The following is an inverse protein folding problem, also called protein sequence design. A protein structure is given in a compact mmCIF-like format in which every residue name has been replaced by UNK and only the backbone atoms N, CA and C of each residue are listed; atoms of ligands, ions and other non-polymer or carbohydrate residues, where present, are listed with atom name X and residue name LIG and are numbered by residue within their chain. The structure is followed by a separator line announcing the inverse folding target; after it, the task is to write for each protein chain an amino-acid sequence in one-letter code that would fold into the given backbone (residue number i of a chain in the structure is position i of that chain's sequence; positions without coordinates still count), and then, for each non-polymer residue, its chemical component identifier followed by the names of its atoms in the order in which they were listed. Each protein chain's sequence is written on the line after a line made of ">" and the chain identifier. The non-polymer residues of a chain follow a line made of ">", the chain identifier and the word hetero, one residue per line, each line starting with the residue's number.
data_IF_794779282282
#
_entry.id   IF_794779282282
#
_cell.length_a   1.000
_cell.length_b   1.000
_cell.length_c   1.000
_cell.angle_alpha   90.00
_cell.angle_beta   90.00
_cell.angle_gamma   90.00
#
_symmetry.space_group_name_H-M   'P 1'
#
loop_
_entity.id
_entity.type
_entity.pdbx_description
1 polymer ?
#
# COMPACT_ATOMS: atom_id res chain seq x y z
N UNK A 1 9.18 -4.52 17.73
CA UNK A 1 8.09 -3.32 18.17
C UNK A 1 8.53 -2.98 16.45
N UNK A 2 6.99 -2.63 16.23
CA UNK A 2 7.23 -2.45 14.70
C UNK A 2 6.95 -1.06 14.47
N UNK A 3 7.62 -0.53 13.76
CA UNK A 3 8.32 0.82 13.24
C UNK A 3 7.08 1.66 13.47
N UNK A 4 5.54 0.95 12.99
CA UNK A 4 4.12 1.87 13.08
C UNK A 4 3.80 2.22 14.47
N UNK A 5 4.48 1.50 15.48
CA UNK A 5 3.77 1.65 17.03
C UNK A 5 5.07 2.76 17.99
N UNK A 6 5.61 3.58 17.07
CA UNK A 6 6.59 3.75 17.73
C UNK A 6 6.29 5.82 17.67
N UNK A 7 6.96 6.45 18.58
CA UNK A 7 6.13 8.13 18.55
C UNK A 7 7.17 8.91 17.33
N UNK A 8 8.06 8.15 16.92
CA UNK A 8 9.55 8.94 16.04
C UNK A 8 8.46 8.50 14.66
N UNK A 9 7.82 7.72 14.19
CA UNK A 9 6.91 7.59 13.16
C UNK A 9 5.67 8.62 12.68
N UNK A 10 5.20 9.05 14.02
CA UNK A 10 4.24 10.03 14.19
C UNK A 10 4.45 11.24 13.83
N UNK A 11 5.74 11.55 14.15
CA UNK A 11 6.98 12.79 14.19
C UNK A 11 7.24 12.59 12.51
N UNK A 12 7.53 11.52 11.95
CA UNK A 12 8.19 11.78 10.69
C UNK A 12 6.95 11.93 9.87
N UNK A 13 6.04 11.19 10.03
CA UNK A 13 4.24 11.38 9.62
C UNK A 13 3.70 12.80 9.43
N UNK A 14 3.91 13.73 10.48
CA UNK A 14 4.16 14.79 10.47
C UNK A 14 4.96 15.87 9.93
N UNK A 15 5.78 15.59 9.88
CA UNK A 15 7.16 16.75 9.14
C UNK A 15 6.35 16.53 7.30
N UNK A 16 5.79 14.86 6.94
CA UNK A 16 5.93 14.52 5.48
C UNK A 16 4.19 15.17 5.05
N UNK A 17 3.20 15.47 6.17
CA UNK A 17 2.18 15.75 5.81
C UNK A 17 1.98 17.49 5.91
N UNK A 18 2.85 17.80 6.29
CA UNK A 18 2.48 19.38 6.24
C UNK A 18 3.38 20.78 4.72
N UNK A 19 4.37 19.69 4.43
CA UNK A 19 4.47 19.90 2.68
C UNK A 19 3.23 19.57 1.89
N UNK A 20 2.40 17.99 1.99
CA UNK A 20 1.80 17.67 1.06
C UNK A 20 0.43 18.91 1.37
N UNK A 21 0.26 19.18 2.87
CA UNK A 21 -1.09 19.90 2.73
C UNK A 21 -1.01 21.46 2.46
N UNK A 22 -0.02 22.29 2.76
CA UNK A 22 0.94 23.01 2.21
C UNK A 22 0.55 22.90 0.54
N UNK A 23 0.99 21.78 -0.34
CA UNK A 23 0.72 21.89 -2.15
C UNK A 23 -0.44 21.77 -2.10
N UNK A 24 -1.54 21.29 -1.18
CA UNK A 24 -3.12 21.16 -1.30
C UNK A 24 -3.51 22.73 -1.58
N UNK A 25 -3.30 23.11 -0.53
CA UNK A 25 -3.85 24.82 0.14
C UNK A 25 -3.20 25.47 -1.41
N UNK A 26 -2.02 25.40 -1.77
CA UNK A 26 -1.38 26.15 -3.12
C UNK A 26 -2.07 25.58 -3.84
N UNK A 27 -3.05 24.70 -4.50
CA UNK A 27 -3.86 23.72 -5.68
C UNK A 27 -2.45 23.84 -6.43
N UNK A 28 -1.34 23.05 -5.96
CA UNK A 28 -0.32 22.14 -6.56
C UNK A 28 -0.75 20.62 -6.38
N UNK A 29 0.01 19.95 -7.76
CA UNK A 29 0.02 18.48 -7.72
C UNK A 29 0.89 17.64 -6.72
N UNK A 30 -0.39 16.96 -6.37
CA UNK A 30 0.50 16.44 -5.17
C UNK A 30 1.33 15.13 -5.37
N UNK A 31 1.08 14.57 -7.21
CA UNK A 31 1.61 12.84 -7.64
C UNK A 31 2.96 13.33 -6.81
N UNK A 32 4.08 13.82 -7.61
CA UNK A 32 5.08 14.00 -7.51
C UNK A 32 5.97 14.12 -5.91
N UNK A 33 5.17 14.77 -5.37
CA UNK A 33 5.32 14.98 -3.44
C UNK A 33 5.20 13.26 -3.25
N UNK A 34 3.87 12.82 -3.34
CA UNK A 34 3.53 11.94 -2.91
C UNK A 34 4.13 10.55 -2.90
N UNK A 35 4.70 10.58 -4.14
CA UNK A 35 5.60 9.44 -4.86
C UNK A 35 6.97 9.67 -3.87
N UNK A 36 7.31 10.83 -4.06
CA UNK A 36 8.87 11.00 -3.37
C UNK A 36 8.86 10.41 -2.00
N UNK A 37 7.79 10.69 -1.10
CA UNK A 37 7.60 10.39 0.44
C UNK A 37 7.46 9.13 0.38
N UNK A 38 6.97 8.83 -0.56
CA UNK A 38 6.40 6.99 -0.38
C UNK A 38 8.00 6.08 -0.71
N UNK A 39 8.94 6.40 -1.80
CA UNK A 39 10.07 6.19 -1.70
C UNK A 39 10.59 6.13 -0.15
N UNK A 40 11.21 7.75 -0.12
CA UNK A 40 11.77 8.07 1.59
C UNK A 40 11.19 7.47 2.66
N UNK A 41 10.21 7.54 2.81
CA UNK A 41 9.15 6.49 3.93
C UNK A 41 9.56 4.74 3.77
N UNK A 42 9.40 4.31 2.46
CA UNK A 42 9.72 3.07 2.45
C UNK A 42 11.25 2.70 2.63
N UNK A 43 12.33 3.41 2.33
CA UNK A 43 13.39 3.56 2.33
C UNK A 43 13.76 3.83 3.94
N UNK A 44 13.40 4.56 4.95
CA UNK A 44 13.34 4.51 6.38
C UNK A 44 13.03 3.38 7.03
N UNK A 45 11.89 3.14 6.71
CA UNK A 45 11.33 1.48 7.27
C UNK A 45 12.15 0.17 6.92
N UNK A 46 13.15 0.53 6.28
CA UNK A 46 14.20 -0.57 5.91
C UNK A 46 14.85 -1.05 5.55
N UNK A 47 15.62 0.86 6.46
CA UNK A 47 17.04 1.37 6.70
C UNK A 47 17.59 0.25 7.75
N UNK A 48 17.10 -0.33 9.05
CA UNK A 48 17.72 -1.05 9.55
C UNK A 48 17.82 -2.76 9.22
N UNK A 49 17.13 -2.77 8.22
CA UNK A 49 16.84 -4.45 7.87
C UNK A 49 16.60 -4.83 6.20
N UNK A 50 18.17 -4.37 5.74
CA UNK A 50 18.62 -4.73 4.91
C UNK A 50 18.23 -5.96 3.74
N UNK A 51 17.94 -7.29 4.35
CA UNK A 51 17.53 -8.10 4.53
C UNK A 51 16.21 -8.02 3.33
N UNK A 52 15.43 -7.61 4.54
CA UNK A 52 13.63 -7.53 4.41
C UNK A 52 13.55 -5.83 2.98
N UNK A 53 14.58 -5.58 3.47
CA UNK A 53 14.87 -4.04 1.86
C UNK A 53 14.84 -5.10 0.41
N UNK A 54 16.23 -6.10 0.45
CA UNK A 54 16.45 -6.81 -0.50
C UNK A 54 15.15 -7.69 -1.13
N UNK A 55 14.54 -8.32 0.09
CA UNK A 55 13.04 -9.27 -0.25
C UNK A 55 12.32 -8.26 -1.08
N UNK A 56 11.73 -6.76 -0.66
CA UNK A 56 10.90 -6.05 -1.36
C UNK A 56 11.17 -5.60 -2.30
N UNK A 57 12.27 -5.51 -2.55
CA UNK A 57 12.96 -4.94 -4.28
C UNK A 57 12.62 -6.04 -4.99
N UNK A 58 12.99 -7.35 -4.77
CA UNK A 58 12.81 -8.69 -5.34
C UNK A 58 11.15 -8.68 -5.89
N UNK A 59 10.90 -8.43 -5.21
CA UNK A 59 8.95 -8.72 -5.04
C UNK A 59 8.64 -7.60 -5.87
N UNK A 60 9.03 -6.61 -5.58
CA UNK A 60 8.40 -5.48 -7.02
C UNK A 60 9.15 -5.39 -8.24
N UNK A 61 10.00 -5.73 -8.26
CA UNK A 61 10.66 -5.79 -9.89
C UNK A 61 9.93 -7.26 -10.17
N UNK A 62 9.66 -8.02 -9.39
CA UNK A 62 9.31 -9.32 -9.95
C UNK A 62 7.79 -9.52 -10.41
N UNK A 63 6.74 -7.93 -9.64
CA UNK A 63 5.61 -8.18 -9.64
C UNK A 63 5.19 -6.68 -11.04
N UNK A 64 6.19 -5.97 -10.76
CA UNK A 64 6.62 -5.13 -12.07
C UNK A 64 6.44 -5.69 -13.64
N UNK A 65 7.21 -6.94 -13.50
CA UNK A 65 7.47 -7.62 -15.03
C UNK A 65 6.23 -8.36 -15.18
N UNK A 66 5.68 -9.19 -14.29
CA UNK A 66 4.57 -9.91 -14.70
C UNK A 66 3.10 -9.03 -15.18
N UNK A 67 2.82 -7.65 -13.84
CA UNK A 67 1.99 -6.44 -14.24
C UNK A 67 1.93 -6.19 -16.17
N UNK A 68 3.45 -5.60 -16.22
CA UNK A 68 3.71 -5.39 -17.41
C UNK A 68 3.85 -6.18 -18.45
N UNK A 69 4.34 -7.47 -18.41
CA UNK A 69 4.19 -8.08 -19.30
C UNK A 69 2.89 -8.75 -19.30
N UNK A 70 2.17 -8.72 -18.54
CA UNK A 70 0.83 -9.16 -18.56
C UNK A 70 -0.33 -8.02 -19.58
N UNK A 71 0.00 -6.97 -18.63
CA UNK A 71 -0.59 -5.63 -20.08
C UNK A 71 -0.37 -5.87 -21.32
N UNK A 72 1.08 -6.06 -22.05
CA UNK A 72 1.62 -5.96 -22.82
C UNK A 72 0.59 -7.42 -24.00
N UNK A 73 1.16 -8.21 -23.37
CA UNK A 73 0.09 -9.54 -23.95
C UNK A 73 -1.68 -9.02 -23.87
N UNK A 74 -1.96 -8.70 -23.20
CA UNK A 74 -3.90 -8.49 -22.86
C UNK A 74 -3.63 -7.56 -24.21
N UNK A 75 -3.30 -6.24 -24.22
CA UNK A 75 -3.22 -5.14 -25.41
C UNK A 75 -3.15 -5.93 -27.15
N UNK A 76 -1.36 -6.81 -26.74
CA UNK A 76 -1.24 -7.13 -28.16
C UNK A 76 -2.31 -8.47 -28.91
N UNK A 77 -2.84 -9.67 -27.81
CA UNK A 77 -3.37 -10.93 -28.04
C UNK A 77 -4.37 -11.15 -27.80
N UNK A 78 -5.10 -9.95 -26.76
CA UNK A 78 -6.82 -9.97 -25.92
C UNK A 78 -6.97 -10.91 -25.07
N UNK A 79 -8.29 -11.02 -24.44
CA UNK A 79 -8.55 -11.56 -23.46
C UNK A 79 -8.02 -13.41 -23.34
N UNK A 80 -7.43 -13.85 -22.81
CA UNK A 80 -6.78 -14.94 -22.64
C UNK A 80 -7.05 -15.58 -21.21
N UNK A 81 -8.07 -16.20 -20.68
CA UNK A 81 -8.43 -16.73 -19.24
C UNK A 81 -6.95 -18.09 -18.90
N UNK A 82 -6.36 -18.52 -19.90
CA UNK A 82 -5.31 -19.26 -19.55
C UNK A 82 -4.07 -18.80 -18.67
N UNK A 83 -3.82 -17.97 -19.60
CA UNK A 83 -2.45 -16.88 -19.41
C UNK A 83 -2.92 -16.06 -17.83
N UNK A 84 -4.29 -15.30 -17.76
CA UNK A 84 -4.85 -14.81 -16.51
C UNK A 84 -4.51 -15.57 -15.61
N UNK A 85 -5.51 -16.74 -15.47
CA UNK A 85 -4.79 -17.86 -14.40
C UNK A 85 -3.24 -17.95 -13.74
N UNK A 86 -2.10 -18.07 -15.03
CA UNK A 86 -0.99 -18.71 -14.92
C UNK A 86 -0.13 -17.29 -14.27
N UNK A 87 -0.57 -16.08 -14.35
CA UNK A 87 -0.27 -14.49 -13.57
C UNK A 87 -0.65 -14.53 -12.72
N UNK A 88 -1.72 -14.37 -12.11
CA UNK A 88 -2.19 -14.71 -11.13
C UNK A 88 -1.47 -15.76 -10.13
N UNK A 89 -1.46 -16.58 -10.27
CA UNK A 89 -0.61 -17.64 -9.55
C UNK A 89 0.74 -17.18 -9.48
N UNK A 90 1.43 -16.44 -10.27
CA UNK A 90 2.85 -16.10 -10.19
C UNK A 90 3.19 -15.16 -9.30
N UNK A 91 1.90 -14.02 -9.49
CA UNK A 91 2.24 -13.12 -8.48
C UNK A 91 1.55 -13.47 -6.92
N UNK A 92 0.82 -14.19 -6.65
CA UNK A 92 0.62 -14.96 -5.67
C UNK A 92 1.10 -15.71 -5.12
N UNK A 93 2.50 -16.63 -6.16
CA UNK A 93 3.59 -17.41 -5.31
C UNK A 93 4.26 -16.79 -4.12
N UNK A 94 4.76 -15.66 -4.14
CA UNK A 94 5.75 -15.23 -3.40
C UNK A 94 4.94 -15.34 -1.49
N UNK A 95 3.88 -14.35 -2.04
CA UNK A 95 3.52 -14.63 -0.61
C UNK A 95 3.07 -16.49 -0.27
N UNK A 96 3.16 -17.58 -0.83
CA UNK A 96 2.70 -18.52 -0.54
C UNK A 96 4.26 -19.21 -0.33
N UNK A 97 5.11 -18.75 -0.72
CA UNK A 97 6.13 -19.07 -0.40
C UNK A 97 6.74 -18.49 0.88
N UNK A 98 6.73 -16.92 1.02
CA UNK A 98 6.70 -16.71 2.25
C UNK A 98 5.79 -17.16 3.33
N UNK A 99 4.81 -18.02 3.39
CA UNK A 99 3.41 -18.44 4.50
C UNK A 99 4.32 -19.72 4.72
N UNK A 100 5.24 -20.75 3.49
CA UNK A 100 5.18 -21.73 3.82
C UNK A 100 7.03 -21.97 4.90
N UNK A 101 7.76 -21.21 3.96
CA UNK A 101 8.66 -21.04 4.55
C UNK A 101 9.23 -21.26 6.66
N UNK A 102 8.09 -20.36 6.69
CA UNK A 102 7.87 -20.28 8.26
C UNK A 102 7.74 -21.35 8.59
N UNK A 103 7.30 -22.34 8.29
CA UNK A 103 6.86 -24.10 8.45
C UNK A 103 8.34 -24.33 8.49
N UNK A 104 9.35 -24.38 8.42
CA UNK A 104 10.62 -24.93 7.56
C UNK A 104 11.76 -24.50 8.24
N UNK A 105 12.05 -23.54 8.03
CA UNK A 105 13.77 -23.00 8.97
C UNK A 105 13.98 -21.28 9.57
N UNK A 106 12.33 -20.84 9.76
CA UNK A 106 12.35 -19.42 10.36
C UNK A 106 13.35 -18.35 9.80
N UNK A 107 14.20 -18.84 8.98
CA UNK A 107 14.51 -17.95 7.94
C UNK A 107 13.45 -17.20 6.61
N UNK A 108 12.77 -16.22 6.96
CA UNK A 108 11.54 -15.99 6.58
C UNK A 108 12.26 -15.21 5.24
N UNK A 109 11.79 -15.72 4.06
CA UNK A 109 11.43 -14.68 3.11
C UNK A 109 10.18 -13.85 3.54
N UNK A 110 10.17 -13.20 3.96
CA UNK A 110 9.14 -12.18 4.93
C UNK A 110 9.90 -10.87 4.82
N UNK A 111 8.53 -9.89 4.39
CA UNK A 111 9.28 -8.44 4.57
C UNK A 111 7.51 -7.95 5.32
N UNK A 112 8.09 -6.98 5.82
CA UNK A 112 6.85 -5.86 6.37
C UNK A 112 5.90 -5.53 5.24
N UNK A 113 4.07 -6.34 5.16
CA UNK A 113 3.15 -5.70 3.85
C UNK A 113 3.21 -6.80 2.75
N UNK A 114 4.43 -7.55 2.94
CA UNK A 114 4.17 -8.83 1.75
C UNK A 114 2.72 -9.12 1.30
N UNK A 115 1.53 -9.17 2.21
CA UNK A 115 0.59 -9.80 1.92
C UNK A 115 -0.54 -8.79 1.00
N UNK A 116 -0.19 -7.80 1.74
CA UNK A 116 -0.97 -6.35 1.36
C UNK A 116 -0.53 -5.81 -0.19
N UNK A 117 0.67 -5.77 -0.41
CA UNK A 117 1.19 -5.61 -1.84
C UNK A 117 0.62 -6.40 -2.74
N UNK A 118 0.96 -7.97 -2.40
CA UNK A 118 0.67 -8.97 -3.65
C UNK A 118 -0.85 -8.69 -3.39
N UNK A 119 -1.80 -8.45 -2.86
CA UNK A 119 -3.18 -8.17 -3.36
C UNK A 119 -3.51 -6.73 -4.05
N UNK A 120 -2.68 -6.29 -3.91
CA UNK A 120 -2.59 -4.57 -4.70
C UNK A 120 -2.44 -5.20 -6.38
N UNK A 121 -1.24 -5.78 -6.24
CA UNK A 121 -0.97 -6.36 -7.51
C UNK A 121 -1.80 -7.29 -8.27
N UNK A 122 -2.26 -8.13 -7.49
CA UNK A 122 -3.50 -9.04 -7.95
C UNK A 122 -4.58 -8.23 -8.22
N UNK A 123 -5.11 -7.15 -7.80
CA UNK A 123 -6.04 -6.17 -8.28
C UNK A 123 -5.47 -6.03 -9.52
N UNK A 124 -4.60 -5.23 -9.42
CA UNK A 124 -3.98 -4.70 -10.90
C UNK A 124 -4.28 -5.79 -12.21
N UNK A 125 -3.51 -6.92 -11.61
CA UNK A 125 -3.96 -7.63 -12.65
C UNK A 125 -5.55 -8.53 -12.93
N UNK A 126 -6.61 -8.22 -12.11
CA UNK A 126 -7.52 -8.29 -12.24
C UNK A 126 -8.60 -7.58 -13.40
N UNK A 127 -8.20 -6.18 -13.07
CA UNK A 127 -8.58 -4.75 -13.37
C UNK A 127 -8.19 -5.11 -15.10
N UNK A 128 -6.82 -5.41 -15.15
CA UNK A 128 -6.20 -5.38 -16.67
C UNK A 128 -7.21 -6.77 -17.16
N UNK A 129 -7.51 -7.75 -16.28
CA UNK A 129 -8.07 -9.20 -17.18
C UNK A 129 -9.47 -8.95 -18.12
N UNK A 130 -9.93 -7.18 -17.24
CA UNK A 130 -11.21 -7.02 -17.29
C UNK A 130 -11.66 -5.82 -18.16
N UNK A 131 -9.78 -5.65 -19.01
CA UNK A 131 -10.32 -4.53 -20.06
C UNK A 131 -9.84 -3.10 -19.05
N UNK A 132 -9.61 -2.40 -18.08
CA UNK A 132 -10.38 -1.57 -17.15
C UNK A 132 -8.62 -0.48 -17.37
N UNK A 133 -7.64 -1.39 -17.05
CA UNK A 133 -6.28 -0.88 -17.47
C UNK A 133 -5.56 -1.56 -18.58
N UNK A 134 -5.40 -0.69 -19.40
CA UNK A 134 -4.92 -0.31 -20.65
C UNK A 134 -3.60 -0.58 -20.30
N UNK A 135 -2.95 0.59 -19.52
CA UNK A 135 -1.20 1.13 -19.37
C UNK A 135 -1.43 1.39 -17.95
N UNK A 136 0.08 1.27 -17.94
CA UNK A 136 0.21 1.15 -16.21
C UNK A 136 2.01 1.66 -16.38
N UNK A 137 1.68 3.13 -15.92
CA UNK A 137 3.06 3.49 -16.06
C UNK A 137 4.31 2.87 -14.94
N UNK A 138 5.18 3.20 -14.91
CA UNK A 138 6.07 2.23 -13.64
C UNK A 138 6.15 2.84 -12.26
N UNK A 139 6.18 4.11 -12.26
CA UNK A 139 5.80 5.41 -11.70
C UNK A 139 4.77 5.30 -10.74
N UNK A 140 3.77 4.93 -11.24
CA UNK A 140 2.13 5.18 -11.23
C UNK A 140 1.53 3.52 -10.39
N UNK A 141 2.25 2.70 -11.31
CA UNK A 141 2.69 0.96 -10.41
C UNK A 141 3.20 1.42 -8.91
N UNK A 142 4.43 2.03 -9.07
CA UNK A 142 5.40 2.17 -8.07
C UNK A 142 4.51 3.34 -6.73
N UNK A 143 4.03 4.71 -7.02
CA UNK A 143 3.27 5.15 -6.23
C UNK A 143 1.90 4.26 -5.69
N UNK A 144 1.83 3.29 -6.49
CA UNK A 144 0.60 2.35 -5.55
C UNK A 144 0.65 1.61 -4.88
N UNK A 145 1.15 0.54 -5.45
CA UNK A 145 1.88 -0.33 -4.86
C UNK A 145 2.77 -0.23 -3.27
N UNK A 146 3.69 0.72 -3.50
CA UNK A 146 4.36 1.16 -2.57
C UNK A 146 4.14 2.12 -1.68
N UNK A 147 2.14 2.93 -1.63
CA UNK A 147 1.31 3.73 -1.28
C UNK A 147 2.31 4.05 0.67
N UNK A 148 3.01 4.85 1.20
CA UNK A 148 3.57 4.84 2.27
C UNK A 148 2.25 4.55 3.35
N UNK A 149 1.45 5.35 3.73
CA UNK A 149 0.22 5.41 4.10
C UNK A 149 -0.34 3.95 4.75
N UNK A 150 0.00 3.43 3.96
CA UNK A 150 -0.95 1.79 3.48
C UNK A 150 -0.60 0.70 3.35
N UNK A 151 1.18 1.04 3.54
CA UNK A 151 2.64 -0.39 2.75
C UNK A 151 2.02 -1.50 3.72
N UNK A 152 1.58 -1.36 4.51
CA UNK A 152 1.39 -2.75 6.14
C UNK A 152 0.42 -2.92 6.15
N UNK A 153 -1.14 -2.55 6.11
CA UNK A 153 -2.00 -2.70 6.20
C UNK A 153 -3.02 -1.36 5.82
N UNK A 154 -4.45 -1.61 5.60
CA UNK A 154 -5.42 -0.33 5.04
C UNK A 154 -6.31 -1.37 4.24
N UNK A 155 -7.40 0.32 3.81
CA UNK A 155 -8.03 -0.40 2.56
C UNK A 155 -7.50 -0.69 1.78
N UNK A 156 -7.85 -2.06 1.03
CA UNK A 156 -7.16 -1.93 -0.51
C UNK A 156 -7.95 -1.93 -1.50
N UNK A 157 -7.31 -0.10 -1.93
CA UNK A 157 -8.38 0.80 -2.84
C UNK A 157 -8.10 0.17 -4.43
N UNK A 158 -8.72 0.83 -5.29
CA UNK A 158 -9.03 0.69 -6.84
C UNK A 158 -7.52 1.45 -7.10
N UNK A 159 -6.77 0.78 -8.36
CA UNK A 159 -5.52 1.57 -8.35
C UNK A 159 -6.33 2.56 -9.55
N UNK A 160 -6.91 2.49 -10.19
CA UNK A 160 -7.65 3.63 -11.52
C UNK A 160 -7.93 4.42 -10.17
N UNK A 161 -8.86 4.39 -9.26
CA UNK A 161 -9.00 5.66 -8.10
C UNK A 161 -8.31 6.32 -7.89
N UNK A 162 -7.53 5.48 -7.13
CA UNK A 162 -6.19 6.42 -6.47
C UNK A 162 -5.44 6.72 -7.73
N UNK A 163 -5.41 6.05 -8.53
CA UNK A 163 -4.30 7.18 -9.58
C UNK A 163 -5.21 8.47 -10.18
N UNK A 164 -6.52 8.06 -10.33
CA UNK A 164 -7.15 9.55 -10.60
C UNK A 164 -7.24 10.40 -9.37
N UNK A 165 -7.46 9.98 -8.25
CA UNK A 165 -7.20 11.06 -6.47
C UNK A 165 -5.83 11.86 -7.15
N UNK A 166 -4.77 10.81 -7.21
CA UNK A 166 -3.70 11.18 -7.04
C UNK A 166 -2.98 12.25 -8.30
N UNK A 167 -3.73 12.35 -9.70
CA UNK A 167 -3.54 13.09 -10.88
C UNK A 167 -4.71 14.16 -10.80
N UNK A 168 -5.90 13.96 -9.66
CA UNK A 168 -6.58 15.41 -9.56
C UNK A 168 -5.82 16.27 -8.89
N UNK A 169 -5.81 17.64 -9.20
CA UNK A 169 -6.30 19.10 -8.37
C UNK A 169 -7.18 19.41 -7.97
N UNK A 170 -7.71 19.24 -6.71
CA UNK A 170 -8.86 19.94 -6.05
C UNK A 170 -8.36 21.41 -5.95
N UNK A 171 -9.39 22.31 -5.98
CA UNK A 171 -9.53 23.41 -5.49
C UNK A 171 -9.74 23.29 -4.65
N UNK A 172 -8.61 25.27 -3.93
CA UNK A 172 -8.42 24.96 -2.60
C UNK A 172 -9.98 24.78 -1.13
N UNK A 173 -11.26 25.31 -1.44
CA UNK A 173 -11.82 24.95 -0.88
C UNK A 173 -12.12 23.61 -0.73
N UNK A 174 -12.56 22.87 -1.89
CA UNK A 174 -12.75 21.18 -1.95
C UNK A 174 -11.43 20.30 -0.94
N UNK A 175 -9.83 21.23 -1.21
CA UNK A 175 -8.98 20.68 -0.54
C UNK A 175 -9.17 20.71 1.05
N UNK A 176 -9.38 21.83 1.34
CA UNK A 176 -9.81 22.09 2.98
C UNK A 176 -10.99 20.96 3.39
N UNK A 177 -12.37 21.05 2.91
CA UNK A 177 -13.27 19.66 3.03
C UNK A 177 -12.70 18.76 3.86
N UNK A 178 -12.01 18.28 2.10
CA UNK A 178 -11.47 17.02 2.27
C UNK A 178 -10.64 17.07 3.32
N UNK A 179 -9.49 17.64 3.58
CA UNK A 179 -8.49 17.79 5.01
C UNK A 179 -9.42 17.58 6.28
N UNK A 180 -10.07 18.23 6.47
CA UNK A 180 -11.15 18.76 7.47
C UNK A 180 -11.87 16.79 7.67
N UNK A 181 -11.97 16.42 6.95
CA UNK A 181 -13.25 15.14 6.71
C UNK A 181 -11.83 14.45 6.84
N UNK A 182 -10.85 14.49 7.12
CA UNK A 182 -9.45 13.08 6.84
C UNK A 182 -8.81 13.58 7.92
N UNK A 183 -8.73 14.65 8.85
CA UNK A 183 -8.62 14.87 10.15
C UNK A 183 -9.62 14.36 10.89
N UNK A 184 -10.88 14.75 10.88
CA UNK A 184 -11.95 13.80 11.59
C UNK A 184 -12.02 12.64 11.88
N UNK A 185 -11.41 11.63 10.66
CA UNK A 185 -11.58 10.41 10.57
C UNK A 185 -10.47 9.74 11.22
N UNK A 186 -9.27 10.66 11.27
CA UNK A 186 -7.99 10.38 12.50
C UNK A 186 -8.23 10.06 13.51
N UNK A 187 -9.11 11.25 13.86
CA UNK A 187 -9.61 11.88 15.58
C UNK A 187 -9.84 9.98 15.44
N UNK A 188 -11.61 10.09 14.97
CA UNK A 188 -12.48 8.97 14.89
C UNK A 188 -11.58 7.33 15.16
N UNK A 189 -10.74 7.24 14.52
CA UNK A 189 -9.84 5.74 14.20
C UNK A 189 -9.08 5.75 15.48
N UNK A 190 -8.14 7.00 16.24
CA UNK A 190 -7.62 7.09 16.94
C UNK A 190 -8.84 6.77 18.61
N UNK A 191 -9.72 7.30 18.90
CA UNK A 191 -10.92 7.41 19.77
C UNK A 191 -11.31 5.40 19.85
N UNK A 192 -11.61 5.19 18.53
CA UNK A 192 -11.95 3.38 18.56
C UNK A 192 -10.73 2.68 18.70
N UNK A 193 -9.16 2.84 18.04
CA UNK A 193 -7.89 1.77 18.78
C UNK A 193 -7.98 2.51 20.51
N UNK A 194 -7.68 3.61 21.17
CA UNK A 194 -7.52 3.46 22.32
C UNK A 194 -8.24 3.90 23.30
N UNK A 195 -9.84 4.12 23.44
CA UNK A 195 -10.83 3.59 24.00
C UNK A 195 -11.53 2.33 23.60
N UNK A 196 -12.08 2.29 22.50
CA UNK A 196 -13.18 1.53 22.27
C UNK A 196 -12.30 -0.02 22.17
N UNK A 197 -11.31 -0.60 21.79
CA UNK A 197 -10.15 -1.27 21.83
C UNK A 197 -10.39 -1.79 22.94
N UNK A 198 -9.23 -1.07 23.91
CA UNK A 198 -9.12 -0.69 25.10
C UNK A 198 -10.41 -1.42 26.18
N UNK A 199 -11.25 -0.79 26.08
CA UNK A 199 -12.35 -1.67 26.65
C UNK A 199 -13.03 -3.06 26.56
N UNK A 200 -13.07 -3.27 25.12
CA UNK A 200 -13.21 -4.73 24.72
C UNK A 200 -12.16 -5.86 25.17
N UNK A 201 -11.06 -5.38 25.28
CA UNK A 201 -9.86 -6.13 25.66
C UNK A 201 -9.83 -6.40 27.04
N UNK A 202 -9.86 -5.53 27.84
CA UNK A 202 -10.01 -5.52 29.35
C UNK A 202 -11.41 -6.45 29.66
N UNK A 203 -12.57 -6.23 29.34
CA UNK A 203 -14.06 -7.06 29.25
C UNK A 203 -13.83 -8.32 28.66
N UNK A 204 -13.12 -8.50 27.60
CA UNK A 204 -12.51 -10.03 27.19
C UNK A 204 -11.13 -10.76 28.43
N UNK A 205 -10.53 -10.24 29.12
CA UNK A 205 -9.50 -10.58 30.24
C UNK A 205 -10.47 -10.81 31.63
N UNK A 206 -11.65 -10.39 31.80
CA UNK A 206 -12.72 -10.49 32.61
C UNK A 206 -12.97 -11.65 32.82
N UNK A 207 -13.48 -12.37 31.08
CA UNK A 207 -14.19 -13.23 30.84
C UNK A 207 -13.19 -14.80 30.93
N UNK A 208 -12.15 -14.52 30.81
CA UNK A 208 -11.05 -15.20 30.43
C UNK A 208 -10.33 -15.92 31.63
N UNK A 209 -10.51 -15.04 33.07
CA UNK A 209 -9.89 -14.98 34.61
C UNK A 209 -11.30 -15.72 35.25
N UNK A 210 -12.79 -15.62 34.76
CA UNK A 210 -13.23 -16.96 35.38
C UNK A 210 -13.42 -18.23 34.72
#
# INVERSE_FOLDING_TARGET
>A
VSFYDNYQFFCVLIFILMPAMLLGILEQPLKWYSTAATFLFTALAFLSKPQQAAWLALFFVTELFLVEGYLAFRVSRGRSPAVYRLVLFLSILPLILSKLAGFWDGSTFAFLGISYLTFRCVQIIIETYDGLITEMPVLDFAAFVLFFPSISSGPIDRSRRFLQDLNNIPSRQDYLTLAGEGVFKILLGLIYKLILASIFFKGMGMVQGA
#
